data_IF_524160118141
#
_entry.id   IF_524160118141
#
_cell.length_a   1.000
_cell.length_b   1.000
_cell.length_c   1.000
_cell.angle_alpha   90.00
_cell.angle_beta   90.00
_cell.angle_gamma   90.00
#
_symmetry.space_group_name_H-M   'P 1'
#
loop_
_entity.id
_entity.type
_entity.pdbx_description
1 polymer ?
#
# COMPACT_ATOMS: atom_id res chain seq x y z
N UNK A 1 0.09 -31.81 -13.18
CA UNK A 1 -0.65 -30.33 -12.76
C UNK A 1 0.21 -30.47 -11.02
N UNK A 2 1.14 -30.09 -11.27
CA UNK A 2 2.21 -29.35 -9.65
C UNK A 2 1.43 -27.90 -9.53
N UNK A 3 0.17 -27.46 -9.43
CA UNK A 3 -0.03 -26.02 -8.88
C UNK A 3 0.31 -26.00 -7.32
N UNK A 4 1.03 -25.18 -6.98
CA UNK A 4 1.30 -24.88 -5.66
C UNK A 4 0.12 -24.27 -5.07
N UNK A 5 -0.23 -23.12 -5.80
CA UNK A 5 -1.41 -22.02 -5.37
C UNK A 5 -2.58 -23.08 -4.59
N UNK A 6 -3.43 -22.73 -3.82
CA UNK A 6 -4.25 -22.96 -2.95
C UNK A 6 -5.46 -21.92 -2.59
N UNK A 7 -6.47 -21.96 -2.22
CA UNK A 7 -7.41 -21.63 -1.55
C UNK A 7 -7.38 -21.38 -0.22
N UNK A 8 -6.02 -22.08 0.54
CA UNK A 8 -5.88 -21.29 2.16
C UNK A 8 -4.33 -20.86 2.01
N UNK A 9 -3.67 -20.38 0.00
CA UNK A 9 -2.28 -19.54 0.48
C UNK A 9 -2.31 -18.50 -0.24
N UNK A 10 -3.91 -18.25 -0.56
CA UNK A 10 -4.49 -17.24 -1.67
C UNK A 10 -5.04 -16.29 -0.69
N UNK A 11 -5.32 -14.67 -1.47
CA UNK A 11 -6.32 -14.19 -0.84
C UNK A 11 -7.45 -14.49 -0.94
N UNK A 12 -8.47 -13.89 -0.03
CA UNK A 12 -9.61 -13.79 -0.19
C UNK A 12 -10.79 -13.35 -1.07
N UNK A 13 -12.20 -13.62 -1.33
CA UNK A 13 -13.06 -12.50 -2.06
C UNK A 13 -13.55 -11.86 -0.76
N UNK A 14 -13.34 -10.78 -0.71
CA UNK A 14 -14.02 -9.63 0.54
C UNK A 14 -14.91 -9.05 -0.32
N UNK A 15 -15.64 -8.40 1.12
CA UNK A 15 -16.02 -6.79 1.26
C UNK A 15 -16.05 -6.17 2.06
N UNK A 16 -15.36 -4.82 1.72
CA UNK A 16 -14.84 -3.92 2.88
C UNK A 16 -15.09 -2.56 2.68
N UNK A 17 -14.79 -1.35 3.52
CA UNK A 17 -14.37 -0.31 3.62
C UNK A 17 -13.82 0.69 4.13
N UNK A 18 -12.45 1.47 3.82
CA UNK A 18 -11.84 1.93 4.55
C UNK A 18 -12.08 3.29 4.50
N UNK A 19 -11.20 4.21 5.38
CA UNK A 19 -11.05 5.73 5.30
C UNK A 19 -9.91 6.25 5.68
N UNK A 20 -9.12 7.29 5.42
CA UNK A 20 -8.06 7.93 6.11
C UNK A 20 -8.03 9.48 5.52
N UNK A 21 -8.04 10.19 6.51
CA UNK A 21 -8.08 11.63 6.64
C UNK A 21 -6.90 11.98 6.03
N UNK A 22 -6.32 13.02 5.55
CA UNK A 22 -4.77 13.53 5.16
C UNK A 22 -4.81 15.07 5.41
N UNK A 23 -4.21 15.33 6.22
CA UNK A 23 -3.73 17.15 6.28
C UNK A 23 -2.75 17.29 6.05
N UNK A 24 -2.40 18.51 6.10
CA UNK A 24 -0.73 19.65 5.91
C UNK A 24 -0.84 19.75 7.23
N UNK A 25 0.72 19.27 7.76
CA UNK A 25 0.98 19.30 9.09
C UNK A 25 1.09 20.77 9.47
N UNK A 26 1.33 21.73 8.94
CA UNK A 26 1.08 23.06 9.28
C UNK A 26 -0.73 23.42 10.06
N UNK A 27 -1.53 22.45 9.17
CA UNK A 27 -2.64 22.79 9.11
C UNK A 27 -3.28 22.03 10.66
N UNK A 28 -2.85 20.92 10.22
CA UNK A 28 -2.97 20.09 12.10
C UNK A 28 -2.60 20.78 13.21
N UNK A 29 -1.65 21.53 12.86
CA UNK A 29 -1.27 22.36 14.30
C UNK A 29 -1.73 23.15 14.67
N UNK A 30 -2.48 24.24 13.39
CA UNK A 30 -2.68 25.02 13.65
C UNK A 30 -4.51 25.14 14.53
N UNK A 31 -4.86 23.75 14.05
CA UNK A 31 -6.56 22.97 14.64
C UNK A 31 -6.33 21.94 16.19
N UNK A 32 -4.71 22.28 16.38
CA UNK A 32 -4.82 21.19 17.22
C UNK A 32 -4.77 19.49 17.28
N UNK A 33 -4.80 19.38 16.29
CA UNK A 33 -4.69 17.85 15.93
C UNK A 33 -3.54 17.54 15.61
N UNK A 34 -3.25 15.95 16.66
CA UNK A 34 -2.21 15.49 16.29
C UNK A 34 -2.43 14.36 15.48
N UNK A 35 -1.23 14.04 14.63
CA UNK A 35 -1.33 13.12 13.36
C UNK A 35 -0.81 12.01 13.55
N UNK A 36 -1.46 10.79 13.09
CA UNK A 36 -1.25 9.76 13.77
C UNK A 36 0.74 9.04 13.27
N UNK A 37 0.45 9.48 11.70
CA UNK A 37 2.02 9.16 11.41
C UNK A 37 2.06 10.33 9.91
N UNK A 38 3.43 10.22 9.44
CA UNK A 38 4.22 10.94 8.13
C UNK A 38 3.86 10.28 7.16
N UNK A 39 3.18 10.78 6.20
CA UNK A 39 4.05 9.91 4.49
C UNK A 39 5.10 10.67 4.49
N UNK A 40 6.02 10.00 4.53
CA UNK A 40 7.49 10.19 4.18
C UNK A 40 8.10 10.08 2.58
N UNK A 41 7.47 8.96 1.85
CA UNK A 41 7.69 9.45 0.71
C UNK A 41 6.60 8.38 -0.08
N UNK A 42 6.51 8.16 -1.10
CA UNK A 42 5.64 7.21 -2.00
C UNK A 42 6.59 6.98 -3.42
N UNK A 43 6.41 5.82 -3.76
CA UNK A 43 7.21 5.37 -5.51
C UNK A 43 6.32 4.64 -6.06
N UNK A 44 6.14 4.32 -7.42
CA UNK A 44 5.96 3.92 -8.24
C UNK A 44 6.55 2.77 -9.58
N UNK A 45 6.37 1.65 -9.97
CA UNK A 45 6.86 1.10 -11.01
C UNK A 45 5.91 0.20 -11.66
N UNK A 46 6.89 -0.12 -12.58
CA UNK A 46 5.96 -0.90 -13.51
C UNK A 46 6.86 -2.40 -14.00
N UNK A 47 6.27 -3.41 -14.33
CA UNK A 47 6.86 -4.91 -14.88
C UNK A 47 5.53 -5.32 -15.69
N UNK A 48 6.84 -6.57 -16.20
CA UNK A 48 6.10 -7.83 -16.49
C UNK A 48 4.76 -7.90 -16.05
N UNK A 49 3.31 -7.98 -17.00
CA UNK A 49 2.28 -8.54 -15.74
C UNK A 49 2.35 -10.21 -15.26
N UNK A 50 2.69 -11.05 -16.17
CA UNK A 50 3.34 -12.73 -15.89
C UNK A 50 3.81 -12.62 -14.29
N UNK A 51 4.46 -11.91 -13.98
CA UNK A 51 5.41 -11.44 -12.19
C UNK A 51 5.02 -10.45 -11.86
N UNK A 52 3.66 -9.93 -11.94
CA UNK A 52 3.51 -9.06 -11.15
C UNK A 52 3.69 -8.70 -9.56
N UNK A 53 3.01 -10.21 -8.81
CA UNK A 53 3.35 -9.81 -7.73
C UNK A 53 4.88 -9.63 -7.34
N UNK A 54 5.73 -9.08 -8.13
CA UNK A 54 7.27 -8.64 -7.68
C UNK A 54 7.30 -7.42 -7.70
N UNK A 55 6.62 -6.47 -8.15
CA UNK A 55 6.02 -5.33 -8.07
C UNK A 55 6.66 -4.36 -6.88
N UNK A 56 6.44 -4.70 -5.61
CA UNK A 56 7.07 -4.01 -4.34
C UNK A 56 8.82 -4.35 -4.14
N UNK A 57 8.90 -4.91 -4.93
CA UNK A 57 11.13 -5.37 -4.80
C UNK A 57 11.47 -3.86 -5.66
N UNK A 58 10.97 -3.50 -6.40
CA UNK A 58 11.42 -2.54 -7.07
C UNK A 58 11.01 -0.92 -6.71
N UNK A 59 9.68 -1.07 -6.60
CA UNK A 59 9.25 -0.37 -5.57
C UNK A 59 9.76 0.57 -4.61
N UNK A 60 10.42 -0.12 -3.54
CA UNK A 60 10.57 0.19 -2.26
C UNK A 60 12.36 0.63 -2.47
N UNK A 61 12.89 0.66 -3.70
CA UNK A 61 13.94 0.73 -3.97
C UNK A 61 14.33 1.90 -4.73
N UNK A 62 13.26 3.04 -4.99
CA UNK A 62 13.04 4.23 -5.11
C UNK A 62 13.08 5.05 -4.09
N UNK A 63 12.64 4.62 -3.08
CA UNK A 63 11.95 5.58 -1.90
C UNK A 63 13.57 5.09 -0.77
#
# INVERSE_FOLDING_TARGET
NEGTVTAGNASGINDGAAAVVLMSADYAVKKGISGLAKIVATAQTGLEPEIMGMGPVSAVQLV
#
